data_IF_996022858750
#
_entry.id   IF_996022858750
#
_cell.length_a   1.000
_cell.length_b   1.000
_cell.length_c   1.000
_cell.angle_alpha   90.00
_cell.angle_beta   90.00
_cell.angle_gamma   90.00
#
_symmetry.space_group_name_H-M   'P 1'
#
loop_
_entity.id
_entity.type
_entity.pdbx_description
1 polymer ?
#
# COMPACT_ATOMS: atom_id res chain seq x y z
N UNK A 1 73.63 17.51 -15.79
CA UNK A 1 72.77 17.53 -16.33
C UNK A 1 71.64 16.23 -15.96
N UNK A 2 71.24 16.26 -14.68
CA UNK A 2 70.10 15.15 -14.64
C UNK A 2 68.53 15.85 -14.37
N UNK A 3 67.89 15.06 -15.01
CA UNK A 3 66.93 15.17 -15.16
C UNK A 3 65.75 13.99 -14.28
N UNK A 4 65.33 14.34 -13.46
CA UNK A 4 64.40 13.73 -12.01
C UNK A 4 63.15 13.92 -12.88
N UNK A 5 62.68 12.26 -13.30
CA UNK A 5 61.42 12.43 -13.74
C UNK A 5 60.31 12.07 -12.28
N UNK A 6 59.55 13.17 -12.14
CA UNK A 6 58.88 12.87 -10.37
C UNK A 6 57.86 12.35 -10.88
N UNK A 7 57.27 11.13 -10.35
CA UNK A 7 55.91 9.95 -10.81
C UNK A 7 55.13 10.83 -9.58
N UNK A 8 54.24 11.37 -10.42
CA UNK A 8 52.60 12.05 -9.37
C UNK A 8 52.25 10.10 -9.55
N UNK A 9 52.19 9.89 -8.42
CA UNK A 9 51.50 8.80 -7.79
C UNK A 9 49.56 9.46 -7.33
N UNK A 10 49.17 9.43 -8.48
CA UNK A 10 47.52 9.74 -7.78
C UNK A 10 46.90 8.43 -7.34
N UNK A 11 46.78 9.01 -5.95
CA UNK A 11 45.90 7.96 -4.96
C UNK A 11 44.36 7.95 -5.32
N UNK A 12 44.08 6.78 -5.72
CA UNK A 12 42.76 6.37 -6.21
C UNK A 12 42.10 6.58 -4.79
N UNK A 13 41.41 7.20 -4.14
CA UNK A 13 40.09 7.37 -3.36
C UNK A 13 39.10 6.26 -3.71
N UNK A 14 39.27 5.37 -3.47
CA UNK A 14 38.22 4.24 -3.26
C UNK A 14 37.16 4.80 -2.75
N UNK A 15 36.12 5.32 -3.21
CA UNK A 15 34.78 5.66 -2.55
C UNK A 15 35.02 4.31 -2.01
N UNK A 16 34.27 4.18 -0.30
CA UNK A 16 33.91 2.97 0.44
C UNK A 16 32.53 2.86 0.28
N UNK A 17 32.08 2.34 -1.09
CA UNK A 17 30.84 2.35 -1.48
C UNK A 17 30.14 1.30 0.29
N UNK A 18 29.26 1.31 1.22
CA UNK A 18 28.82 0.78 2.36
C UNK A 18 28.01 -0.97 1.43
N UNK A 19 28.41 -1.70 2.02
CA UNK A 19 27.39 -2.48 1.10
C UNK A 19 26.31 -2.75 1.02
N UNK A 20 25.41 -3.49 0.20
CA UNK A 20 24.04 -3.20 0.09
C UNK A 20 23.74 -4.32 0.73
N UNK A 21 22.49 -3.82 1.88
CA UNK A 21 21.92 -4.68 2.31
C UNK A 21 20.68 -4.98 2.38
N UNK A 22 19.53 -6.05 3.30
CA UNK A 22 18.08 -6.03 2.66
C UNK A 22 18.24 -6.36 1.79
N UNK A 23 16.59 -5.54 1.22
CA UNK A 23 15.80 -5.43 0.13
C UNK A 23 16.72 -5.08 -1.41
N UNK A 24 17.30 -3.93 -1.28
CA UNK A 24 18.36 -3.55 -2.25
C UNK A 24 19.22 -4.47 -2.66
N UNK A 25 19.94 -5.39 -1.83
CA UNK A 25 21.11 -6.37 -1.90
C UNK A 25 20.18 -7.78 -2.84
N UNK A 26 19.20 -7.92 -2.04
CA UNK A 26 18.47 -9.06 -2.72
C UNK A 26 17.80 -8.63 -4.45
N UNK A 27 17.56 -7.42 -4.59
CA UNK A 27 16.68 -6.74 -6.43
C UNK A 27 18.00 -6.47 -7.07
N UNK A 28 19.50 -6.43 -6.14
CA UNK A 28 20.61 -6.41 -7.53
C UNK A 28 21.05 -7.40 -7.65
N UNK A 29 21.02 -8.78 -6.99
CA UNK A 29 21.66 -10.11 -7.21
C UNK A 29 20.00 -10.83 -8.19
N UNK A 30 18.77 -10.28 -7.69
CA UNK A 30 17.66 -11.15 -8.54
C UNK A 30 17.38 -10.01 -9.98
N UNK A 31 17.78 -8.80 -10.05
CA UNK A 31 17.95 -7.89 -11.29
C UNK A 31 16.47 -7.71 -11.63
N UNK A 32 15.41 -7.93 -10.59
CA UNK A 32 14.40 -7.83 -10.50
C UNK A 32 13.89 -7.28 -8.75
N UNK A 33 12.75 -6.40 -9.26
CA UNK A 33 11.82 -5.66 -8.47
C UNK A 33 10.40 -6.38 -7.90
N UNK A 34 10.10 -6.73 -7.25
CA UNK A 34 8.36 -7.25 -6.95
C UNK A 34 7.76 -6.25 -6.32
N UNK A 35 6.83 -5.98 -7.18
CA UNK A 35 5.86 -4.49 -6.57
C UNK A 35 4.38 -5.13 -6.20
N UNK A 36 3.91 -4.92 -5.42
CA UNK A 36 2.65 -5.14 -4.36
C UNK A 36 1.70 -4.02 -5.01
N UNK A 37 0.63 -4.98 -6.05
CA UNK A 37 -0.21 -3.54 -5.66
C UNK A 37 -1.64 -4.31 -5.84
N UNK A 38 -2.99 -3.08 -5.37
CA UNK A 38 -4.43 -3.26 -5.42
C UNK A 38 -5.18 -3.49 -6.57
N UNK A 39 -6.04 -4.50 -7.13
CA UNK A 39 -7.13 -3.98 -8.28
C UNK A 39 -8.22 -3.15 -8.01
N UNK A 40 -8.59 -3.05 -6.35
CA UNK A 40 -9.94 -2.12 -6.56
C UNK A 40 -10.04 -0.98 -5.00
N UNK A 41 -8.31 -0.53 -5.26
CA UNK A 41 -8.00 0.42 -4.00
C UNK A 41 -7.99 2.36 -4.74
N UNK A 42 -8.98 2.09 -5.73
CA UNK A 42 -9.04 3.55 -6.22
C UNK A 42 -9.03 5.11 -4.98
N UNK A 43 -8.23 6.01 -5.62
CA UNK A 43 -7.33 6.70 -6.64
C UNK A 43 -6.01 5.70 -6.53
N UNK A 44 -5.57 5.45 -5.26
CA UNK A 44 -4.00 4.89 -5.01
C UNK A 44 -3.34 3.84 -6.30
N UNK A 45 -4.39 2.62 -5.94
CA UNK A 45 -4.00 1.53 -6.78
C UNK A 45 -5.44 0.78 -6.84
N UNK A 46 -5.08 0.50 -8.44
CA UNK A 46 -6.25 -0.34 -8.78
C UNK A 46 -5.94 -0.64 -10.71
N UNK A 47 -6.76 -1.27 -11.23
CA UNK A 47 -6.95 -2.07 -12.49
C UNK A 47 -7.79 -1.46 -13.67
N UNK A 48 -7.32 -0.54 -14.42
CA UNK A 48 -8.42 -0.05 -15.44
C UNK A 48 -8.91 -0.97 -16.19
N UNK A 49 -9.90 -0.65 -16.77
CA UNK A 49 -10.97 -1.93 -17.47
C UNK A 49 -10.29 -2.32 -19.04
N UNK A 50 -9.50 -1.25 -19.28
CA UNK A 50 -8.59 -1.42 -21.06
C UNK A 50 -7.27 -1.65 -20.74
N UNK A 51 -6.41 -1.79 -19.94
CA UNK A 51 -4.99 -2.20 -19.73
C UNK A 51 -4.70 -3.32 -18.89
N UNK A 52 -5.61 -3.82 -17.93
CA UNK A 52 -5.05 -5.27 -17.17
C UNK A 52 -4.17 -4.51 -16.26
N UNK A 53 -3.33 -3.29 -16.23
CA UNK A 53 -2.20 -3.38 -15.69
C UNK A 53 -2.50 -2.33 -14.65
N UNK A 54 -1.68 -2.41 -13.23
CA UNK A 54 -1.87 -1.42 -12.31
C UNK A 54 -1.45 -0.08 -12.57
N UNK A 55 -2.21 0.60 -12.44
CA UNK A 55 -2.30 2.15 -11.79
C UNK A 55 -3.26 3.03 -10.64
N UNK A 56 -2.89 4.28 -10.65
CA UNK A 56 -2.92 5.29 -9.58
C UNK A 56 -1.79 5.80 -8.86
N UNK A 57 -2.02 6.82 -8.10
CA UNK A 57 -0.79 7.50 -7.50
C UNK A 57 -0.15 6.96 -6.78
N UNK A 58 -0.48 6.00 -5.93
CA UNK A 58 0.75 5.09 -5.39
C UNK A 58 0.94 4.39 -6.40
N UNK A 59 0.81 3.88 -7.45
CA UNK A 59 1.51 3.31 -8.36
C UNK A 59 2.36 4.25 -9.27
N UNK A 60 2.12 5.28 -9.54
CA UNK A 60 3.22 6.44 -10.06
C UNK A 60 4.53 6.32 -9.18
N UNK A 61 4.14 6.57 -7.99
CA UNK A 61 4.98 6.94 -7.04
C UNK A 61 5.63 5.66 -6.80
N UNK A 62 5.58 4.59 -6.72
CA UNK A 62 6.51 2.87 -6.39
C UNK A 62 7.17 3.58 -8.04
N UNK A 63 7.00 3.76 -9.28
CA UNK A 63 7.51 3.69 -10.68
C UNK A 63 8.67 4.77 -10.37
N UNK A 64 8.23 5.71 -9.70
CA UNK A 64 9.55 6.67 -9.92
C UNK A 64 10.83 6.14 -9.08
N UNK A 65 10.20 5.56 -7.39
CA UNK A 65 11.10 4.85 -7.02
C UNK A 65 11.80 3.67 -7.54
N UNK A 66 11.00 3.18 -8.11
CA UNK A 66 11.69 2.05 -9.06
C UNK A 66 12.89 2.78 -10.07
N UNK A 67 12.96 3.68 -10.56
CA UNK A 67 13.64 4.59 -11.65
C UNK A 67 14.44 4.90 -10.33
N UNK A 68 14.17 5.30 -9.40
CA UNK A 68 15.28 5.54 -8.31
C UNK A 68 16.26 4.24 -8.31
N UNK A 69 15.91 3.44 -7.67
CA UNK A 69 16.62 2.05 -7.53
C UNK A 69 17.32 1.53 -8.69
N UNK A 70 17.05 2.01 -10.02
CA UNK A 70 17.26 1.73 -11.17
C UNK A 70 19.21 2.53 -10.94
N UNK A 71 18.55 3.90 -10.90
CA UNK A 71 20.00 4.84 -11.17
C UNK A 71 20.84 4.24 -10.07
N UNK A 72 20.72 4.58 -8.84
CA UNK A 72 21.38 3.49 -7.29
C UNK A 72 21.82 2.38 -7.37
N UNK A 73 21.48 1.09 -8.66
CA UNK A 73 22.22 0.21 -8.29
C UNK A 73 22.77 0.22 -9.54
N UNK A 74 22.79 0.80 -10.21
CA UNK A 74 23.13 1.01 -11.93
C UNK A 74 22.71 -0.15 -12.46
N UNK A 75 21.64 -0.64 -12.30
CA UNK A 75 20.67 -1.43 -13.49
C UNK A 75 19.42 -0.98 -14.29
N UNK A 76 19.96 -0.68 -15.24
CA UNK A 76 18.83 -0.21 -16.49
C UNK A 76 18.27 -0.99 -16.29
N UNK A 77 18.10 -1.96 -16.95
CA UNK A 77 17.32 -2.92 -17.14
C UNK A 77 16.50 -4.18 -16.14
N UNK A 78 16.60 -3.66 -14.71
CA UNK A 78 15.91 -4.20 -13.68
C UNK A 78 14.53 -4.40 -13.78
N UNK A 79 14.05 -5.91 -13.85
CA UNK A 79 13.20 -6.13 -14.39
C UNK A 79 11.93 -5.58 -12.86
N UNK A 80 10.59 -5.17 -13.60
CA UNK A 80 9.66 -4.98 -12.46
C UNK A 80 8.54 -5.98 -12.50
N UNK A 81 8.50 -6.71 -11.64
CA UNK A 81 7.09 -7.86 -11.59
C UNK A 81 5.93 -7.19 -10.34
N UNK A 82 4.73 -7.67 -10.88
CA UNK A 82 3.69 -6.89 -10.22
C UNK A 82 3.32 -8.48 -9.40
N UNK A 83 2.42 -8.03 -8.44
CA UNK A 83 1.92 -9.00 -7.10
C UNK A 83 0.85 -8.70 -6.41
N UNK A 84 -0.24 -8.75 -7.33
CA UNK A 84 -1.92 -8.42 -6.45
C UNK A 84 -1.56 -8.67 -5.19
N UNK A 85 -2.33 -8.09 -4.15
CA UNK A 85 -2.09 -8.02 -2.71
C UNK A 85 -3.65 -7.62 -2.36
N UNK A 86 -3.63 -8.09 -1.30
CA UNK A 86 -5.33 -7.75 -0.75
C UNK A 86 -4.52 -6.95 0.68
N UNK A 87 -5.80 -6.25 1.01
CA UNK A 87 -5.83 -5.72 2.66
C UNK A 87 -5.09 -6.79 4.04
N UNK A 88 -5.82 -7.82 3.47
CA UNK A 88 -4.57 -9.39 4.45
C UNK A 88 -3.85 -9.48 4.06
N UNK A 89 -3.19 -9.76 3.07
CA UNK A 89 -1.87 -10.43 2.42
C UNK A 89 -0.89 -9.60 2.11
N UNK A 90 -1.16 -8.10 2.08
CA UNK A 90 -0.24 -7.30 1.81
C UNK A 90 0.97 -6.96 3.05
N UNK A 91 1.00 -7.45 4.01
CA UNK A 91 2.08 -7.10 5.18
C UNK A 91 2.62 -8.81 5.29
N UNK A 92 2.23 -9.39 5.23
CA UNK A 92 2.61 -10.73 5.30
C UNK A 92 3.77 -10.88 3.94
N UNK A 93 3.00 -10.53 3.16
CA UNK A 93 4.13 -10.63 1.31
C UNK A 93 5.12 -9.83 1.79
N UNK A 94 5.18 -8.76 2.28
CA UNK A 94 5.91 -8.23 2.21
C UNK A 94 7.41 -8.58 3.60
N UNK A 95 6.75 -8.70 4.30
CA UNK A 95 7.57 -9.67 5.38
C UNK A 95 8.31 -10.66 5.09
N UNK A 96 8.44 -11.52 4.45
CA UNK A 96 8.47 -13.25 4.03
C UNK A 96 9.48 -12.86 2.54
N UNK A 97 9.01 -11.21 1.83
CA UNK A 97 9.96 -10.55 0.97
C UNK A 97 9.10 -11.46 -0.42
N UNK A 98 8.48 -12.04 -0.48
CA UNK A 98 7.62 -12.11 -1.56
C UNK A 98 7.48 -11.03 -2.79
N UNK A 99 6.96 -9.82 -1.89
CA UNK A 99 7.33 -8.80 -2.24
C UNK A 99 7.90 -7.80 -2.08
N UNK A 100 8.22 -6.32 -2.75
CA UNK A 100 9.76 -5.87 -2.05
C UNK A 100 9.48 -4.85 -1.71
N UNK A 101 8.22 -4.03 -2.54
CA UNK A 101 7.33 -2.91 -2.07
C UNK A 101 6.49 -2.96 -2.19
N UNK A 102 5.29 -2.56 -1.79
CA UNK A 102 3.89 -2.49 -1.56
C UNK A 102 3.53 -1.05 -1.41
N UNK A 103 2.48 -0.39 -2.88
CA UNK A 103 2.10 0.77 -2.91
C UNK A 103 0.58 0.67 -3.25
N UNK A 104 -0.06 1.03 -2.18
CA UNK A 104 -1.51 0.59 -2.46
C UNK A 104 -2.31 1.92 -1.27
N UNK A 105 -3.06 1.24 -0.92
CA UNK A 105 -3.64 2.25 0.15
C UNK A 105 -3.48 1.66 1.45
N UNK A 106 -2.12 2.04 2.04
CA UNK A 106 -1.71 1.20 3.34
C UNK A 106 -1.04 1.92 4.20
N UNK A 107 -2.11 2.35 5.37
CA UNK A 107 -2.35 3.13 6.71
C UNK A 107 -1.25 2.76 7.24
N UNK A 108 -0.08 3.86 8.11
CA UNK A 108 0.62 3.40 8.55
C UNK A 108 0.24 3.18 10.22
N UNK A 109 0.25 2.03 10.94
CA UNK A 109 0.07 2.25 12.57
C UNK A 109 1.41 1.44 13.51
N UNK A 110 1.89 1.66 14.72
CA UNK A 110 2.62 1.90 15.86
C UNK A 110 2.62 -0.13 15.56
N UNK A 111 1.56 -0.71 15.15
CA UNK A 111 1.68 -2.42 14.91
C UNK A 111 2.20 -2.75 13.78
N UNK A 112 2.16 -2.33 12.33
CA UNK A 112 2.50 -2.76 11.58
C UNK A 112 4.09 -2.04 11.18
N UNK A 113 4.12 -0.77 11.81
CA UNK A 113 5.95 -0.80 12.34
C UNK A 113 6.57 -1.62 12.92
N UNK A 114 5.96 -2.12 13.97
CA UNK A 114 6.79 -3.64 14.17
C UNK A 114 6.72 -4.75 12.90
N UNK A 115 6.37 -5.12 11.96
CA UNK A 115 6.54 -5.81 11.16
C UNK A 115 7.27 -5.89 9.83
N UNK A 116 6.68 -4.49 9.51
CA UNK A 116 7.45 -3.86 8.46
C UNK A 116 7.88 -2.58 8.39
N UNK A 117 8.80 -2.44 7.47
CA UNK A 117 9.35 -1.08 7.46
C UNK A 117 8.30 0.29 6.41
N UNK A 118 8.28 2.10 6.42
CA UNK A 118 6.97 2.55 6.43
C UNK A 118 8.01 3.25 5.45
N UNK A 119 7.56 3.87 3.94
CA UNK A 119 7.99 5.35 4.13
C UNK A 119 7.11 6.51 4.88
N UNK A 120 7.46 8.03 4.47
CA UNK A 120 6.82 9.06 5.56
C UNK A 120 5.86 9.02 4.64
N UNK A 121 4.38 9.45 5.19
CA UNK A 121 3.35 9.46 4.86
C UNK A 121 3.01 10.50 4.16
N UNK A 122 2.24 10.16 2.65
CA UNK A 122 2.01 10.87 1.43
C UNK A 122 0.46 11.43 1.57
N UNK A 123 -0.31 11.08 2.38
CA UNK A 123 -1.59 11.31 2.38
C UNK A 123 -2.16 10.96 4.38
N UNK A 124 -3.05 12.12 4.57
CA UNK A 124 -3.80 12.03 5.67
C UNK A 124 -5.22 11.48 5.36
N UNK A 125 -5.89 10.29 5.74
CA UNK A 125 -7.25 10.07 5.50
C UNK A 125 -8.30 9.94 6.99
N UNK A 126 -9.47 10.35 7.02
CA UNK A 126 -9.92 9.66 8.30
C UNK A 126 -11.43 8.77 7.99
N UNK A 127 -11.48 8.04 8.61
CA UNK A 127 -12.71 6.80 8.26
C UNK A 127 -14.23 7.76 8.27
N UNK A 128 -14.62 7.64 7.25
CA UNK A 128 -16.25 7.72 7.16
C UNK A 128 -17.12 6.64 6.60
N UNK A 129 -18.24 7.07 6.61
CA UNK A 129 -19.48 6.08 6.21
C UNK A 129 -20.42 6.81 5.02
N UNK A 130 -19.77 5.95 3.39
CA UNK A 130 -20.71 6.28 2.61
C UNK A 130 -21.80 5.29 2.49
N UNK A 131 -23.13 6.09 2.60
CA UNK A 131 -24.48 5.74 2.41
C UNK A 131 -25.33 6.13 1.44
N UNK A 132 -26.39 5.49 0.84
CA UNK A 132 -27.00 6.01 -0.38
C UNK A 132 -27.72 7.64 0.24
N UNK A 133 -28.10 8.12 -0.85
CA UNK A 133 -28.68 9.59 -0.48
C UNK A 133 -29.50 9.32 0.69
N UNK A 134 -30.59 8.72 0.04
CA UNK A 134 -31.87 8.50 0.88
C UNK A 134 -32.47 7.62 1.71
N UNK A 135 -30.92 7.10 2.25
CA UNK A 135 -31.29 6.02 3.67
C UNK A 135 -31.31 6.38 5.33
N UNK A 136 -31.34 8.07 5.09
CA UNK A 136 -31.64 8.12 6.47
C UNK A 136 -30.59 8.62 7.46
N UNK A 137 -29.60 7.87 7.28
CA UNK A 137 -28.28 7.48 8.16
C UNK A 137 -27.44 8.54 7.98
N UNK A 138 -27.43 9.21 9.48
CA UNK A 138 -26.60 10.83 9.74
C UNK A 138 -25.58 10.03 10.71
N UNK A 139 -25.61 9.53 11.57
CA UNK A 139 -24.97 8.59 12.49
C UNK A 139 -24.56 7.58 12.74
N UNK A 140 -23.84 7.05 13.24
CA UNK A 140 -23.64 5.29 13.42
C UNK A 140 -24.60 4.94 14.57
N UNK A 141 -25.50 5.90 15.42
CA UNK A 141 -26.51 5.25 15.96
C UNK A 141 -28.00 4.61 15.21
N UNK A 142 -27.85 5.28 13.87
CA UNK A 142 -28.66 4.80 13.23
C UNK A 142 -28.55 3.80 12.08
N UNK A 143 -27.51 3.11 12.69
CA UNK A 143 -26.96 1.91 12.03
C UNK A 143 -27.39 0.31 12.80
N UNK A 144 -28.08 0.96 13.31
CA UNK A 144 -28.48 -0.47 14.82
C UNK A 144 -29.25 -1.62 13.91
N UNK A 145 -29.24 -2.30 13.85
CA UNK A 145 -29.62 -4.03 13.00
C UNK A 145 -29.17 -3.82 11.68
N UNK A 146 -28.79 -2.97 10.81
CA UNK A 146 -28.33 -3.17 10.03
C UNK A 146 -27.07 -3.27 9.45
N UNK A 147 -26.81 -4.19 8.18
CA UNK A 147 -25.51 -4.38 7.33
C UNK A 147 -24.74 -3.41 6.94
N UNK A 148 -23.70 -3.23 7.94
CA UNK A 148 -22.58 -2.26 7.32
C UNK A 148 -21.31 -2.80 7.12
N UNK A 149 -21.04 -2.73 5.81
CA UNK A 149 -19.74 -3.18 5.16
C UNK A 149 -18.45 -2.62 5.61
N UNK A 150 -17.49 -3.29 5.58
CA UNK A 150 -15.94 -2.34 5.03
C UNK A 150 -14.87 -3.37 4.95
N UNK A 151 -13.75 -3.37 4.66
CA UNK A 151 -12.79 -4.02 3.63
C UNK A 151 -12.02 -4.87 4.78
N UNK A 152 -11.79 -6.40 4.83
CA UNK A 152 -10.97 -7.15 5.42
C UNK A 152 -9.35 -7.17 5.77
N UNK A 153 -9.29 -6.85 6.69
CA UNK A 153 -7.63 -6.43 6.96
C UNK A 153 -7.32 -5.08 7.01
N UNK A 154 -8.30 -4.12 6.95
CA UNK A 154 -8.52 -3.06 7.09
C UNK A 154 -8.39 -2.32 8.53
N UNK A 155 -7.40 -1.30 8.81
CA UNK A 155 -7.85 -0.45 10.30
C UNK A 155 -8.90 -0.22 10.54
N UNK A 156 -10.29 0.17 9.27
CA UNK A 156 -11.38 0.43 9.41
C UNK A 156 -12.51 -0.56 10.18
N UNK A 157 -11.54 -1.56 9.55
CA UNK A 157 -12.67 -3.21 9.74
C UNK A 157 -12.33 -3.04 11.60
N UNK A 158 -11.22 -3.27 12.16
CA UNK A 158 -10.91 -2.86 13.72
C UNK A 158 -11.48 -1.77 14.02
N UNK A 159 -11.24 -0.85 13.51
CA UNK A 159 -12.15 0.31 14.36
C UNK A 159 -13.75 -0.09 14.08
N UNK A 160 -14.55 -0.34 13.04
CA UNK A 160 -15.53 -0.43 13.38
C UNK A 160 -16.38 -1.56 14.74
N UNK A 161 -15.49 -2.56 14.13
CA UNK A 161 -16.28 -3.74 15.15
C UNK A 161 -15.93 -3.30 16.86
N UNK A 162 -14.97 -2.78 17.08
CA UNK A 162 -14.47 -2.18 17.93
C UNK A 162 -15.31 -1.21 18.12
N UNK A 163 -15.56 -0.15 17.97
CA UNK A 163 -16.63 0.84 18.20
C UNK A 163 -18.52 0.22 18.45
N UNK A 164 -18.73 -0.48 17.46
CA UNK A 164 -19.93 -1.52 17.33
C UNK A 164 -19.87 -1.83 18.88
N UNK A 165 -18.76 -2.60 19.33
CA UNK A 165 -18.95 -3.34 20.40
C UNK A 165 -18.83 -2.47 21.71
N UNK A 166 -17.82 -1.47 21.80
CA UNK A 166 -17.70 -0.15 22.94
C UNK A 166 -18.98 0.57 22.71
N UNK A 167 -20.04 0.87 21.81
CA UNK A 167 -21.04 1.71 22.26
C UNK A 167 -22.26 1.00 22.02
N UNK A 168 -22.37 -0.69 22.01
CA UNK A 168 -23.62 -1.45 21.59
C UNK A 168 -24.63 -0.65 20.45
N UNK A 169 -24.09 -0.55 19.34
CA UNK A 169 -24.72 0.13 18.53
C UNK A 169 -25.39 -1.26 17.46
N UNK A 170 -24.97 -2.04 18.30
CA UNK A 170 -26.09 -3.46 17.62
C UNK A 170 -25.95 -3.69 15.96
N UNK A 171 -24.97 -3.34 15.43
CA UNK A 171 -24.67 -3.30 13.51
C UNK A 171 -24.27 -4.55 13.30
N UNK A 172 -24.61 -5.33 11.92
CA UNK A 172 -24.11 -6.13 11.53
C UNK A 172 -22.90 -5.90 10.60
N UNK A 173 -21.77 -6.13 11.33
CA UNK A 173 -20.42 -5.73 10.23
C UNK A 173 -20.29 -6.95 9.45
N UNK A 174 -19.64 -6.80 7.73
CA UNK A 174 -19.48 -7.30 7.28
C UNK A 174 -18.22 -7.26 6.71
N UNK A 175 -17.37 -7.97 6.12
CA UNK A 175 -15.51 -8.04 5.97
C UNK A 175 -16.18 -8.62 4.70
N UNK A 176 -15.87 -7.48 3.71
CA UNK A 176 -15.65 -7.65 2.01
C UNK A 176 -13.95 -7.89 1.73
N UNK A 177 -13.86 -8.75 0.74
CA UNK A 177 -12.76 -8.78 0.23
C UNK A 177 -11.88 -8.12 -0.11
N UNK A 178 -12.07 -6.55 -0.86
CA UNK A 178 -11.54 -5.74 -1.25
C UNK A 178 -12.51 -4.43 -1.23
N UNK A 179 -12.35 -3.19 -1.60
CA UNK A 179 -12.83 -2.17 -1.45
C UNK A 179 -14.05 -1.82 -2.90
N UNK A 180 -13.63 -2.82 -4.15
CA UNK A 180 -14.93 -2.96 -5.14
C UNK A 180 -15.77 -3.55 -4.77
N UNK A 181 -15.83 -5.29 -4.10
CA UNK A 181 -16.84 -6.10 -3.14
C UNK A 181 -18.05 -4.73 -2.14
N UNK A 182 -16.83 -4.24 -1.45
CA UNK A 182 -17.53 -3.88 -0.36
C UNK A 182 -18.72 -2.52 -1.18
N UNK A 183 -17.95 -1.68 -1.78
CA UNK A 183 -18.76 -0.50 -2.64
C UNK A 183 -19.97 -1.17 -3.64
N UNK A 184 -19.76 -2.51 -3.77
CA UNK A 184 -21.45 -3.13 -4.75
C UNK A 184 -21.76 -3.63 -3.85
N UNK A 185 -21.60 -3.98 -2.21
CA UNK A 185 -22.76 -4.66 -1.52
C UNK A 185 -23.32 -3.19 -1.35
N UNK A 186 -22.66 -2.27 -0.68
CA UNK A 186 -23.38 -1.01 -0.74
C UNK A 186 -24.93 -0.70 -1.70
N UNK A 187 -23.56 -0.47 -3.29
CA UNK A 187 -24.97 -0.20 -3.93
C UNK A 187 -25.83 -1.18 -4.29
N UNK A 188 -25.58 -2.38 -4.07
CA UNK A 188 -27.06 -3.62 -4.61
C UNK A 188 -28.12 -3.09 -3.39
N UNK A 189 -27.82 -2.75 -2.25
CA UNK A 189 -28.35 -2.93 -0.54
C UNK A 189 -28.22 -3.79 -0.06
N UNK A 190 -27.30 -4.90 0.12
CA UNK A 190 -26.43 -5.96 0.67
C UNK A 190 -26.29 -5.32 2.16
N UNK A 191 -25.39 -3.83 1.85
CA UNK A 191 -25.12 -3.04 3.21
C UNK A 191 -25.80 -1.91 2.78
N UNK A 192 -26.28 -1.39 4.18
CA UNK A 192 -27.08 -0.01 4.13
C UNK A 192 -25.85 1.31 4.33
N UNK A 193 -24.09 0.61 4.50
CA UNK A 193 -23.20 1.66 4.82
C UNK A 193 -22.13 1.03 4.33
N UNK A 194 -21.26 1.66 3.58
CA UNK A 194 -19.74 1.51 3.59
C UNK A 194 -18.81 2.11 4.76
N UNK A 195 -18.22 1.75 5.41
CA UNK A 195 -16.95 2.14 6.04
C UNK A 195 -15.75 2.20 5.60
N UNK A 196 -15.32 3.16 5.81
CA UNK A 196 -13.98 3.44 4.91
C UNK A 196 -12.99 4.80 5.03
N UNK A 197 -11.62 4.81 4.65
CA UNK A 197 -11.21 6.17 4.71
C UNK A 197 -11.67 6.95 3.81
N UNK A 198 -12.17 7.98 3.57
CA UNK A 198 -12.84 8.95 2.89
C UNK A 198 -12.43 8.76 1.41
N UNK A 199 -10.92 8.99 1.47
CA UNK A 199 -10.24 9.16 -0.08
C UNK A 199 -10.26 7.51 -1.14
N UNK A 200 -11.22 6.28 -0.08
CA UNK A 200 -11.47 5.52 -0.75
C UNK A 200 -12.86 5.45 -1.60
N UNK A 201 -13.80 6.32 -0.85
CA UNK A 201 -15.28 6.49 -1.24
C UNK A 201 -15.68 7.04 -1.85
#
# INVERSE_FOLDING_TARGET
>A
IGCTLGLLLASQVQANETPLTGTLNKVANAKSITLGYRDASVPFSYVGDHTGQPMGYSVDLASKIVERIKQKLELPDLQVKYNLVTSQTRIPLVQNGTVDLECGSTGVTAERMQQVAFSYGFIYVKGQLLTAKDSGIKSFADLRGKNVVTTAGTTNERFLKSYNVDHKIDMFVISAKDHGEAFKMLQSGRAAAFYMDDALL
#
